data_IF_177881407942
#
_entry.id   IF_177881407942
#
_cell.length_a   1.000
_cell.length_b   1.000
_cell.length_c   1.000
_cell.angle_alpha   90.00
_cell.angle_beta   90.00
_cell.angle_gamma   90.00
#
_symmetry.space_group_name_H-M   'P 1'
#
loop_
_entity.id
_entity.type
_entity.pdbx_description
1 polymer ?
#
# COMPACT_ATOMS: atom_id res chain seq x y z
N UNK A 1 -17.77 -20.24 16.00
CA UNK A 1 -17.09 -19.21 14.45
C UNK A 1 -15.79 -18.71 14.75
N UNK A 2 -14.76 -19.80 14.64
CA UNK A 2 -13.30 -18.54 15.03
C UNK A 2 -13.48 -17.95 13.87
N UNK A 3 -14.08 -16.48 13.45
CA UNK A 3 -12.97 -15.68 12.53
C UNK A 3 -11.21 -15.69 12.49
N UNK A 4 -11.15 -16.59 11.75
CA UNK A 4 -9.30 -15.88 11.83
C UNK A 4 -9.48 -14.51 10.85
N UNK A 5 -8.75 -13.35 11.40
CA UNK A 5 -8.56 -12.29 11.25
C UNK A 5 -7.32 -12.75 10.59
N UNK A 6 -6.86 -13.27 9.46
CA UNK A 6 -5.84 -13.43 8.63
C UNK A 6 -4.97 -11.77 8.70
N UNK A 7 -3.71 -11.61 9.33
CA UNK A 7 -3.15 -10.24 9.10
C UNK A 7 -2.08 -10.48 7.60
N UNK A 8 -2.49 -9.43 6.87
CA UNK A 8 -2.39 -9.18 6.00
C UNK A 8 -0.64 -9.41 5.41
N UNK A 9 0.22 -10.63 5.52
CA UNK A 9 1.34 -10.81 4.73
C UNK A 9 1.28 -10.31 3.42
N UNK A 10 2.50 -9.01 3.42
CA UNK A 10 2.79 -8.50 2.51
C UNK A 10 3.91 -9.58 1.43
N UNK A 11 3.37 -9.77 0.24
CA UNK A 11 4.52 -10.80 -0.27
C UNK A 11 5.35 -10.22 -0.62
N UNK A 12 6.71 -10.58 -1.02
CA UNK A 12 8.01 -10.22 -1.29
C UNK A 12 8.17 -10.03 -2.48
N UNK A 13 7.50 -10.26 -3.38
CA UNK A 13 7.15 -9.85 -5.05
C UNK A 13 5.35 -10.26 -5.23
N UNK A 14 5.38 -8.74 -5.93
CA UNK A 14 3.71 -8.85 -6.52
C UNK A 14 3.17 -7.03 -6.99
N UNK A 15 1.84 -7.33 -7.15
CA UNK A 15 0.95 -6.28 -6.56
C UNK A 15 0.24 -6.34 -5.67
N UNK A 16 -0.47 -5.43 -5.07
CA UNK A 16 -0.91 -4.72 -4.07
C UNK A 16 -1.89 -3.80 -4.48
N UNK A 17 -3.42 -4.07 -4.33
CA UNK A 17 -4.41 -3.24 -4.66
C UNK A 17 -4.72 -2.30 -3.90
N UNK A 18 -4.89 -0.97 -4.35
CA UNK A 18 -5.60 0.42 -3.09
C UNK A 18 -6.44 -0.43 -1.81
N UNK A 19 -7.22 -0.85 -2.28
CA UNK A 19 -7.67 -1.72 -0.92
C UNK A 19 -7.33 -1.61 -0.14
N UNK A 20 -6.39 -3.32 -0.80
CA UNK A 20 -5.58 -4.03 0.56
C UNK A 20 -4.72 -2.62 1.62
N UNK A 21 -4.08 -1.74 0.88
CA UNK A 21 -3.09 -0.74 1.14
C UNK A 21 -3.85 -0.13 2.45
N UNK A 22 -5.49 0.75 1.86
CA UNK A 22 -5.63 0.81 2.63
C UNK A 22 -6.41 -0.16 4.29
N UNK A 23 -6.70 -1.12 3.91
CA UNK A 23 -7.47 -2.53 4.80
C UNK A 23 -6.35 -2.65 5.65
N UNK A 24 -4.61 -2.50 5.30
CA UNK A 24 -3.96 -3.58 6.13
C UNK A 24 -2.03 -2.78 6.28
N UNK A 25 -2.12 -1.36 5.36
CA UNK A 25 -0.87 -1.20 5.12
C UNK A 25 -1.13 0.32 5.88
N UNK A 26 -1.96 0.99 5.26
CA UNK A 26 -2.30 2.86 6.15
C UNK A 26 -3.30 2.92 6.02
N UNK A 27 -3.83 3.50 7.55
CA UNK A 27 -5.06 3.43 8.12
C UNK A 27 -5.79 4.90 7.73
N UNK A 28 -5.68 5.29 6.58
CA UNK A 28 -6.00 5.84 5.68
C UNK A 28 -7.00 6.02 4.71
N UNK A 29 -7.99 7.15 4.70
CA UNK A 29 -9.13 6.81 3.49
C UNK A 29 -8.51 7.14 2.01
N UNK A 30 -8.92 6.67 1.15
CA UNK A 30 -8.86 6.56 -0.58
C UNK A 30 -8.24 8.11 -0.97
N UNK A 31 -8.99 8.80 -0.89
CA UNK A 31 -8.38 10.42 -1.11
C UNK A 31 -7.41 10.45 -0.61
N UNK A 32 -7.09 10.47 0.52
CA UNK A 32 -5.69 10.80 1.42
C UNK A 32 -4.37 10.19 0.47
N UNK A 33 -4.96 8.51 0.29
CA UNK A 33 -3.77 7.88 -0.06
C UNK A 33 -3.58 8.46 -2.07
N UNK A 34 -4.46 9.26 -2.42
CA UNK A 34 -4.06 9.31 -4.01
C UNK A 34 -3.61 10.97 -3.82
N UNK A 35 -4.07 11.63 -2.69
CA UNK A 35 -3.10 13.20 -2.02
C UNK A 35 -1.82 12.79 -2.19
N UNK A 36 -1.01 11.41 -1.17
CA UNK A 36 0.43 11.22 -0.83
C UNK A 36 1.00 10.95 -2.12
N UNK A 37 -0.11 9.92 -3.04
CA UNK A 37 0.69 9.91 -4.28
C UNK A 37 0.96 10.71 -5.34
N UNK A 38 -0.05 11.73 -5.26
CA UNK A 38 0.31 12.96 -6.18
C UNK A 38 1.14 13.84 -5.43
N UNK A 39 1.21 13.58 -4.42
CA UNK A 39 2.62 14.30 -3.37
C UNK A 39 3.82 13.81 -3.70
N UNK A 40 4.07 12.85 -3.73
CA UNK A 40 5.57 11.97 -4.25
C UNK A 40 5.67 11.31 -2.49
N UNK A 41 4.39 10.89 -1.72
CA UNK A 41 4.79 10.94 -0.42
C UNK A 41 4.72 9.18 -0.34
N UNK A 42 4.11 8.78 -1.22
CA UNK A 42 3.81 7.61 -1.34
C UNK A 42 4.01 6.73 -2.40
N UNK A 43 4.55 5.72 -2.95
CA UNK A 43 5.15 4.69 -4.11
C UNK A 43 3.87 5.59 -4.95
N UNK A 44 4.42 5.73 -6.63
CA UNK A 44 3.56 5.81 -7.40
C UNK A 44 2.48 4.37 -7.75
N UNK A 45 1.27 4.12 -8.04
CA UNK A 45 0.83 2.64 -8.99
C UNK A 45 1.42 2.63 -10.29
N UNK A 46 1.54 1.09 -10.56
CA UNK A 46 1.68 0.46 -11.92
C UNK A 46 -0.03 0.41 -12.07
N UNK A 47 -0.04 0.76 -13.27
CA UNK A 47 -0.83 0.42 -14.80
C UNK A 47 -1.09 -0.55 -14.83
N UNK A 48 -2.12 -1.44 -14.38
CA UNK A 48 -2.11 -3.10 -14.87
C UNK A 48 -3.24 -3.82 -15.88
N UNK A 49 -4.51 -2.50 -15.97
CA UNK A 49 -5.26 -2.59 -16.89
C UNK A 49 -5.71 -1.32 -17.41
N UNK A 50 -7.17 -1.10 -18.26
CA UNK A 50 -8.01 -0.07 -18.14
C UNK A 50 -8.11 0.65 -16.67
N UNK A 51 -8.72 -0.18 -16.12
CA UNK A 51 -9.24 0.79 -14.71
C UNK A 51 -8.29 -0.19 -13.51
N UNK A 52 -7.11 -0.80 -13.86
CA UNK A 52 -6.77 -1.03 -12.51
C UNK A 52 -5.31 -0.71 -12.39
N UNK A 53 -5.25 0.04 -10.88
CA UNK A 53 -3.96 0.75 -10.41
C UNK A 53 -3.92 -0.17 -9.14
N UNK A 54 -2.34 -0.72 -9.43
CA UNK A 54 -1.38 -1.31 -8.16
C UNK A 54 -0.42 -1.10 -8.05
N UNK A 55 0.11 -1.12 -6.59
CA UNK A 55 1.42 -1.07 -6.22
C UNK A 55 2.47 -1.93 -6.39
N UNK A 56 3.54 -2.04 -6.79
CA UNK A 56 4.13 -3.08 -6.31
C UNK A 56 4.36 -3.21 -4.74
N UNK A 57 5.09 -4.83 -4.83
CA UNK A 57 4.95 -4.77 -3.48
C UNK A 57 6.62 -4.46 -2.17
N UNK A 58 7.24 -4.50 -3.02
CA UNK A 58 9.04 -3.90 -2.95
C UNK A 58 8.80 -2.40 -3.08
N UNK A 59 8.15 -2.19 -3.75
CA UNK A 59 7.84 -0.43 -3.70
C UNK A 59 7.22 0.22 -2.19
N UNK A 60 6.10 -0.59 -1.96
CA UNK A 60 5.24 0.06 -0.44
C UNK A 60 6.69 -0.15 0.48
N UNK A 61 7.22 -1.65 1.07
CA UNK A 61 7.53 -2.34 1.66
C UNK A 61 8.91 -0.93 1.53
N UNK A 62 9.25 -0.49 0.68
CA UNK A 62 10.86 0.00 0.72
C UNK A 62 10.53 2.04 1.14
N UNK A 63 8.89 1.49 1.04
CA UNK A 63 8.64 3.09 1.60
C UNK A 63 8.50 2.84 2.67
N UNK A 64 7.55 2.12 3.47
CA UNK A 64 8.00 1.59 4.85
C UNK A 64 8.82 1.37 5.80
N UNK A 65 10.06 0.76 4.92
CA UNK A 65 11.48 0.78 5.98
C UNK A 65 11.84 2.68 5.68
N UNK A 66 11.48 3.32 4.99
CA UNK A 66 12.00 4.72 4.61
C UNK A 66 11.45 5.51 5.69
N UNK A 67 10.12 5.22 6.27
CA UNK A 67 9.62 5.79 7.05
C UNK A 67 9.43 5.20 8.64
N UNK A 68 9.94 4.05 8.55
CA UNK A 68 10.38 3.41 9.85
C UNK A 68 11.68 4.23 10.65
N UNK A 69 12.59 4.47 9.84
CA UNK A 69 13.20 5.59 10.62
C UNK A 69 13.12 6.71 10.50
N UNK A 70 11.73 7.52 10.10
CA UNK A 70 10.82 8.63 10.39
C UNK A 70 10.23 8.42 11.90
N UNK A 71 10.59 7.45 12.25
CA UNK A 71 9.26 7.28 13.47
C UNK A 71 9.62 7.50 14.92
N UNK A 72 9.28 8.81 15.15
CA UNK A 72 9.33 9.56 16.64
C UNK A 72 8.85 8.63 17.67
#
# INVERSE_FOLDING_TARGET
MLSHVTPATIQHTGYIRGKQILASILPVGRTTLWRMVKRGQFPAPVRLGPNISAWRAEDVRDWLEQRKGEQL
#
